data_IF_629692140486
#
_entry.id   IF_629692140486
#
_cell.length_a   1.000
_cell.length_b   1.000
_cell.length_c   1.000
_cell.angle_alpha   90.00
_cell.angle_beta   90.00
_cell.angle_gamma   90.00
#
_symmetry.space_group_name_H-M   'P 1'
#
loop_
_entity.id
_entity.type
_entity.pdbx_description
1 polymer ?
#
# COMPACT_ATOMS: atom_id res chain seq x y z
N UNK A 1 -12.12 7.95 10.58
CA UNK A 1 -13.21 7.39 11.48
C UNK A 1 -12.82 8.28 12.68
N UNK A 2 -13.22 9.17 12.97
CA UNK A 2 -12.50 9.83 13.97
C UNK A 2 -13.53 8.80 15.67
N UNK A 3 -14.47 8.37 15.55
CA UNK A 3 -15.38 7.98 16.32
C UNK A 3 -14.50 6.65 16.90
N UNK A 4 -13.63 5.95 16.69
CA UNK A 4 -12.49 4.82 16.46
C UNK A 4 -11.47 5.07 17.48
N UNK A 5 -11.00 6.30 17.67
CA UNK A 5 -9.57 6.62 17.39
C UNK A 5 -8.99 6.23 19.17
N UNK A 6 -10.24 6.11 20.13
CA UNK A 6 -9.77 5.73 21.52
C UNK A 6 -10.02 4.20 21.34
N UNK A 7 -10.39 3.51 20.68
CA UNK A 7 -10.46 1.87 20.41
C UNK A 7 -9.18 1.30 19.69
N UNK A 8 -8.71 2.27 18.65
CA UNK A 8 -8.13 1.49 17.58
C UNK A 8 -9.00 1.55 16.12
N UNK A 9 -8.89 1.82 15.31
CA UNK A 9 -9.11 1.50 13.83
C UNK A 9 -9.28 0.15 13.41
N UNK A 10 -8.35 -0.24 13.44
CA UNK A 10 -8.00 -1.94 13.45
C UNK A 10 -9.29 -2.86 13.71
N UNK A 11 -10.07 -2.54 14.83
CA UNK A 11 -10.84 -2.81 16.14
C UNK A 11 -12.58 -2.31 15.19
N UNK A 12 -12.80 -1.89 14.19
CA UNK A 12 -13.82 -1.29 13.63
C UNK A 12 -14.13 -3.12 12.44
N UNK A 13 -15.81 -2.91 12.82
CA UNK A 13 -16.44 -4.15 12.95
C UNK A 13 -17.12 -3.63 11.24
N UNK A 14 -16.32 -4.70 10.06
CA UNK A 14 -17.08 -4.63 8.68
C UNK A 14 -18.71 -4.71 8.24
N UNK A 15 -19.23 -4.42 7.33
CA UNK A 15 -20.63 -4.74 6.92
C UNK A 15 -20.66 -6.49 7.19
N UNK A 16 -19.69 -7.02 6.57
CA UNK A 16 -19.27 -8.93 7.13
C UNK A 16 -19.70 -9.48 8.59
N UNK A 17 -19.56 -8.14 9.66
CA UNK A 17 -19.53 -8.49 11.20
C UNK A 17 -18.34 -8.82 11.21
N UNK A 18 -17.29 -8.96 10.32
CA UNK A 18 -15.69 -9.07 10.95
C UNK A 18 -15.42 -8.10 11.26
N UNK A 19 -14.30 -7.70 11.98
CA UNK A 19 -13.19 -6.38 12.66
C UNK A 19 -11.81 -6.68 11.62
N UNK A 20 -11.25 -5.49 11.14
CA UNK A 20 -10.68 -5.00 10.17
C UNK A 20 -9.15 -6.29 11.09
N UNK A 21 -8.90 -6.27 12.20
CA UNK A 21 -7.99 -7.28 12.53
C UNK A 21 -7.83 -8.61 12.09
N UNK A 22 -9.51 -9.43 12.36
CA UNK A 22 -9.98 -10.43 11.40
C UNK A 22 -9.61 -10.53 10.22
N UNK A 23 -10.33 -10.11 9.31
CA UNK A 23 -10.03 -9.74 8.17
C UNK A 23 -8.19 -9.99 7.83
N UNK A 24 -7.77 -8.72 8.35
CA UNK A 24 -5.91 -8.82 7.79
C UNK A 24 -5.65 -10.20 8.60
N UNK A 25 -5.58 -10.68 9.55
CA UNK A 25 -5.27 -12.10 9.75
C UNK A 25 -5.58 -12.89 8.94
N UNK A 26 -6.50 -12.93 8.43
CA UNK A 26 -7.13 -14.00 7.19
C UNK A 26 -6.04 -13.76 5.86
N UNK A 27 -5.93 -12.56 5.73
CA UNK A 27 -5.01 -12.22 4.85
C UNK A 27 -3.66 -12.54 4.48
N UNK A 28 -3.13 -11.93 5.93
CA UNK A 28 -1.81 -12.14 6.13
C UNK A 28 -1.08 -13.92 6.28
N UNK A 29 -2.19 -14.51 6.54
CA UNK A 29 -1.85 -15.85 6.70
C UNK A 29 -1.03 -16.73 5.18
N UNK A 30 -1.39 -15.82 4.20
CA UNK A 30 -0.69 -15.92 2.77
C UNK A 30 0.32 -15.55 2.38
N UNK A 31 0.53 -14.16 3.21
CA UNK A 31 2.21 -13.54 3.25
C UNK A 31 3.32 -14.49 3.27
N UNK A 32 3.17 -15.04 4.26
CA UNK A 32 4.97 -15.91 4.48
C UNK A 32 5.21 -16.99 2.75
N UNK A 33 4.49 -17.22 2.19
CA UNK A 33 4.49 -17.95 0.96
C UNK A 33 5.07 -17.16 -0.22
N UNK A 34 5.18 -15.78 -0.11
CA UNK A 34 5.21 -14.49 -0.44
C UNK A 34 6.22 -13.64 -0.42
N UNK A 35 6.67 -13.21 0.94
CA UNK A 35 7.77 -12.43 1.46
C UNK A 35 8.62 -13.39 2.36
N UNK A 36 9.42 -12.87 2.62
CA UNK A 36 10.52 -13.27 3.49
C UNK A 36 10.28 -13.06 4.93
N UNK A 37 10.36 -13.43 5.89
CA UNK A 37 10.43 -13.46 7.15
C UNK A 37 10.98 -11.81 7.84
N UNK A 38 9.84 -10.94 8.61
CA UNK A 38 10.13 -9.93 8.82
C UNK A 38 9.02 -9.15 9.91
N UNK A 39 9.23 -8.17 10.09
CA UNK A 39 8.23 -6.77 10.52
C UNK A 39 7.37 -6.17 9.53
N UNK A 40 5.88 -6.72 9.56
CA UNK A 40 4.89 -5.90 8.65
C UNK A 40 4.70 -5.01 9.93
N UNK A 41 4.78 -3.91 9.36
CA UNK A 41 3.95 -2.66 9.55
C UNK A 41 2.84 -2.17 8.61
N UNK A 42 1.27 -2.21 8.90
CA UNK A 42 0.30 -1.96 8.05
C UNK A 42 -0.53 -0.26 8.72
N UNK A 43 -1.01 -0.32 7.54
CA UNK A 43 -2.45 0.93 8.29
C UNK A 43 -3.28 0.00 8.80
N UNK A 44 -3.99 0.61 10.15
CA UNK A 44 -5.57 0.08 11.10
C UNK A 44 -6.18 -0.06 10.37
N UNK A 45 -6.84 0.83 8.79
CA UNK A 45 -8.04 0.72 8.22
C UNK A 45 -7.92 0.71 7.06
N UNK A 46 -6.78 0.17 6.57
CA UNK A 46 -7.03 -0.33 4.97
C UNK A 46 -6.69 -1.70 5.10
N UNK A 47 -7.97 -2.79 4.07
CA UNK A 47 -7.73 -3.66 3.68
C UNK A 47 -6.62 -4.40 2.43
N UNK A 48 -5.50 -5.41 2.41
CA UNK A 48 -4.84 -5.35 1.06
C UNK A 48 -5.64 -6.71 0.74
N UNK A 49 -5.32 -6.26 -0.78
CA UNK A 49 -5.55 -7.67 -1.07
C UNK A 49 -4.01 -8.34 -1.79
N UNK A 50 -3.66 -9.04 -0.98
CA UNK A 50 -2.32 -9.98 -1.28
C UNK A 50 -1.97 -11.18 -2.88
N UNK A 51 -3.59 -11.45 -3.22
CA UNK A 51 -4.05 -12.29 -4.06
C UNK A 51 -2.81 -12.43 -5.36
N UNK A 52 -2.86 -11.22 -5.56
CA UNK A 52 -2.30 -11.05 -6.70
C UNK A 52 -0.30 -10.68 -6.69
N UNK A 53 0.02 -10.36 -5.29
CA UNK A 53 1.21 -10.44 -5.11
C UNK A 53 2.28 -11.39 -5.61
N UNK A 54 3.11 -11.26 -6.24
CA UNK A 54 4.53 -12.05 -6.45
C UNK A 54 5.12 -12.15 -5.49
N UNK A 55 5.93 -13.42 -5.55
CA UNK A 55 7.19 -13.94 -4.81
C UNK A 55 7.94 -12.55 -4.76
N UNK A 56 8.78 -11.88 -4.13
CA UNK A 56 9.70 -10.28 -3.60
C UNK A 56 11.15 -11.06 -3.25
N UNK A 57 11.95 -10.50 -3.86
CA UNK A 57 13.29 -10.72 -3.63
C UNK A 57 13.84 -10.08 -2.55
N UNK A 58 13.93 -11.05 -0.97
CA UNK A 58 14.78 -10.27 0.03
C UNK A 58 15.40 -9.12 -0.21
N UNK A 59 14.76 -8.09 0.58
CA UNK A 59 14.83 -6.86 0.82
C UNK A 59 15.37 -6.04 1.96
N UNK A 60 16.02 -5.53 2.63
CA UNK A 60 16.03 -4.22 3.84
C UNK A 60 14.48 -4.07 4.17
N UNK A 61 13.50 -3.26 2.76
CA UNK A 61 12.53 -2.50 3.67
C UNK A 61 11.68 -3.26 2.05
N UNK A 62 10.60 -3.70 2.22
CA UNK A 62 9.57 -4.26 1.52
C UNK A 62 7.88 -2.86 1.20
N UNK A 63 8.01 -2.26 0.37
CA UNK A 63 6.89 -1.77 -0.07
C UNK A 63 5.50 -2.46 -0.62
N UNK A 64 4.34 -1.92 -0.56
CA UNK A 64 3.52 -3.15 -1.00
C UNK A 64 2.71 -1.51 -1.75
N UNK A 65 2.55 -1.59 -2.82
CA UNK A 65 2.40 -0.52 -4.29
C UNK A 65 1.11 -0.96 -5.21
N UNK A 66 0.10 -0.21 -5.17
CA UNK A 66 -0.96 -0.29 -6.11
C UNK A 66 -0.85 0.55 -7.05
N UNK A 67 -0.81 0.05 -8.03
CA UNK A 67 -1.51 1.13 -9.49
C UNK A 67 -2.72 1.78 -9.29
N UNK A 68 -2.81 2.97 -9.58
CA UNK A 68 -3.31 3.82 -8.94
C UNK A 68 -4.19 4.78 -10.40
N UNK A 69 -4.95 5.47 -10.62
CA UNK A 69 -5.17 6.08 -11.30
C UNK A 69 -4.88 7.90 -10.51
N UNK A 70 -4.74 8.63 -11.81
CA UNK A 70 -3.89 10.37 -11.13
C UNK A 70 -4.80 11.21 -10.63
N UNK A 71 -5.97 10.73 -10.04
CA UNK A 71 -6.91 11.00 -9.59
C UNK A 71 -7.25 10.50 -7.90
N UNK A 72 -6.66 9.25 -7.76
CA UNK A 72 -6.47 8.55 -6.59
C UNK A 72 -5.16 9.08 -6.01
N UNK A 73 -3.63 9.46 -7.04
CA UNK A 73 -2.53 8.89 -6.41
C UNK A 73 -2.53 10.95 -6.04
N UNK A 74 -3.06 11.68 -6.53
CA UNK A 74 -3.11 13.30 -5.46
C UNK A 74 -3.40 12.90 -3.79
N UNK A 75 -3.58 12.19 -3.32
CA UNK A 75 -4.27 11.78 -1.93
C UNK A 75 -3.65 10.79 -1.36
N UNK A 76 -2.38 10.03 -2.19
CA UNK A 76 -1.29 9.42 -1.59
C UNK A 76 -0.27 9.67 -1.51
N UNK A 77 0.57 9.12 -0.80
CA UNK A 77 2.01 8.69 -1.33
C UNK A 77 2.27 7.89 -2.62
N UNK A 78 2.96 8.49 -3.48
CA UNK A 78 3.52 8.48 -4.68
C UNK A 78 5.06 7.32 -4.67
N UNK A 79 5.00 5.95 -5.26
CA UNK A 79 6.24 5.28 -5.24
C UNK A 79 7.00 6.12 -6.62
N UNK A 80 8.08 6.21 -6.55
CA UNK A 80 8.80 6.88 -7.60
C UNK A 80 10.16 5.35 -7.74
N UNK A 81 10.46 4.72 -8.87
CA UNK A 81 11.25 3.66 -9.31
C UNK A 81 12.41 3.95 -9.55
N UNK A 82 13.57 3.58 -9.92
CA UNK A 82 14.42 3.72 -11.16
C UNK A 82 14.58 2.61 -11.81
N UNK A 83 15.55 2.81 -12.79
CA UNK A 83 15.27 1.83 -13.57
C UNK A 83 15.31 -0.02 -13.75
N UNK A 84 15.86 0.23 -12.67
CA UNK A 84 16.20 -1.42 -11.68
C UNK A 84 15.07 -1.76 -11.03
N UNK A 85 13.49 -1.14 -10.81
CA UNK A 85 12.52 -1.10 -9.82
C UNK A 85 12.41 -1.21 -8.29
N UNK A 86 13.82 -0.33 -8.07
CA UNK A 86 14.08 -0.15 -6.72
C UNK A 86 13.41 1.71 -6.24
N UNK A 87 13.17 1.35 -5.20
CA UNK A 87 12.28 2.33 -4.40
C UNK A 87 13.50 3.77 -4.96
N UNK A 88 13.06 4.63 -5.44
CA UNK A 88 14.33 6.19 -5.31
C UNK A 88 13.66 7.31 -4.46
N UNK A 89 12.41 7.15 -4.73
CA UNK A 89 11.78 8.48 -3.78
C UNK A 89 10.35 8.31 -3.32
N UNK A 90 9.58 8.73 -2.86
CA UNK A 90 8.23 8.62 -2.77
C UNK A 90 7.62 10.23 -2.10
N UNK A 91 6.74 10.72 -3.28
CA UNK A 91 6.06 11.89 -3.11
C UNK A 91 4.77 11.75 -2.07
N UNK A 92 4.56 12.82 -0.88
CA UNK A 92 3.34 12.25 -0.10
C UNK A 92 2.37 13.67 -1.00
N UNK A 93 0.91 13.02 -0.97
CA UNK A 93 -0.33 14.02 -2.19
C UNK A 93 0.49 14.81 -2.97
N UNK A 94 1.30 14.22 -3.59
CA UNK A 94 1.64 15.37 -4.96
C UNK A 94 0.35 15.62 -5.90
N UNK A 95 0.60 16.73 -6.54
CA UNK A 95 -0.45 17.96 -7.69
C UNK A 95 0.41 16.86 -8.40
N UNK A 96 -0.40 17.07 -9.82
CA UNK A 96 -0.45 16.18 -11.36
C UNK A 96 1.07 16.77 -11.65
N UNK A 97 1.66 17.97 -11.34
CA UNK A 97 3.16 18.82 -11.68
C UNK A 97 4.24 17.95 -11.04
N UNK A 98 3.89 18.28 -10.02
CA UNK A 98 5.00 17.12 -9.08
C UNK A 98 5.34 15.51 -9.36
N UNK A 99 4.18 14.90 -9.83
CA UNK A 99 4.42 13.86 -10.51
C UNK A 99 4.94 13.44 -11.82
N UNK A 100 4.51 14.53 -12.62
CA UNK A 100 5.31 14.47 -14.29
C UNK A 100 6.50 14.79 -13.75
N UNK A 101 7.06 16.35 -13.12
CA UNK A 101 8.34 16.81 -12.74
C UNK A 101 9.46 15.38 -12.14
N UNK A 102 9.12 14.65 -11.94
CA UNK A 102 9.26 13.28 -10.77
C UNK A 102 9.70 11.59 -11.51
N UNK A 103 9.54 12.11 -12.93
CA UNK A 103 8.78 10.98 -14.18
C UNK A 103 7.70 9.59 -12.78
N UNK A 104 7.06 10.04 -12.14
CA UNK A 104 5.97 9.15 -11.36
C UNK A 104 5.21 8.50 -12.41
N UNK A 105 5.04 9.10 -13.36
CA UNK A 105 3.66 8.34 -14.57
C UNK A 105 4.62 6.81 -15.15
N UNK A 106 3.33 5.60 -14.50
CA UNK A 106 3.55 4.89 -15.68
C UNK A 106 3.31 4.82 -16.91
N UNK A 107 3.65 3.63 -17.81
CA UNK A 107 3.40 3.95 -19.50
C UNK A 107 1.89 3.40 -19.47
N UNK A 108 0.95 3.06 -18.88
CA UNK A 108 -0.04 3.27 -18.52
C UNK A 108 -0.76 4.44 -18.29
N UNK A 109 -0.16 5.61 -17.94
CA UNK A 109 -0.62 6.91 -17.32
C UNK A 109 -1.38 6.87 -15.95
N UNK A 110 -0.86 5.78 -15.34
CA UNK A 110 -0.92 5.61 -13.79
C UNK A 110 0.07 5.74 -12.85
N UNK A 111 -0.07 5.96 -11.59
CA UNK A 111 1.01 6.02 -10.70
C UNK A 111 1.10 4.84 -9.90
N UNK A 112 2.43 4.71 -9.36
CA UNK A 112 2.26 3.45 -7.69
C UNK A 112 1.93 4.30 -6.62
N UNK A 113 0.98 3.57 -5.88
CA UNK A 113 0.55 4.63 -4.54
C UNK A 113 0.97 3.28 -3.76
N UNK A 114 0.69 3.99 -2.16
CA UNK A 114 0.63 3.39 -0.71
C UNK A 114 -0.79 3.54 -0.72
N UNK A 115 -2.02 2.31 -0.81
CA UNK A 115 -3.04 1.83 0.20
C UNK A 115 -3.44 0.96 0.67
#
# INVERSE_FOLDING_TARGET
MPHLSAIGKIFATLPDGCTILEKKLSIYEHLPNILPPGLLVSASDVIEDVSKFKECEPSEMIAFATESSLEVAKDHGVFILDSKGKLKSVLQKPSLKEMEDASALLPSGNALTDW
#
